data_IF_401311359340
#
_entry.id   IF_401311359340
#
_cell.length_a   1.000
_cell.length_b   1.000
_cell.length_c   1.000
_cell.angle_alpha   90.00
_cell.angle_beta   90.00
_cell.angle_gamma   90.00
#
_symmetry.space_group_name_H-M   'P 1'
#
loop_
_entity.id
_entity.type
_entity.pdbx_description
1 polymer ?
#
# COMPACT_ATOMS: atom_id res chain seq x y z
N UNK A 1 -19.09 28.13 7.95
CA UNK A 1 -19.48 26.90 8.17
C UNK A 1 -19.23 26.39 9.41
N UNK A 2 -19.98 26.08 11.00
CA UNK A 2 -19.74 25.62 12.10
C UNK A 2 -18.79 23.98 11.63
N UNK A 3 -17.70 24.24 12.25
CA UNK A 3 -16.77 22.63 11.86
C UNK A 3 -17.49 21.66 13.10
N UNK A 4 -17.78 20.46 12.20
CA UNK A 4 -18.41 19.20 13.07
C UNK A 4 -17.47 18.32 13.82
N UNK A 5 -16.84 19.06 14.99
CA UNK A 5 -15.49 18.22 15.35
C UNK A 5 -15.69 17.05 15.19
N UNK A 6 -16.60 16.27 16.25
CA UNK A 6 -17.13 14.97 16.42
C UNK A 6 -16.67 14.29 15.10
N UNK A 7 -17.32 14.49 13.88
CA UNK A 7 -17.32 13.69 12.62
C UNK A 7 -16.21 14.15 11.82
N UNK A 8 -15.26 15.24 12.50
CA UNK A 8 -13.77 15.56 11.74
C UNK A 8 -12.78 14.29 12.56
N UNK A 9 -12.97 14.45 14.43
CA UNK A 9 -12.62 13.34 14.60
C UNK A 9 -12.84 11.86 14.07
N UNK A 10 -13.90 11.53 13.87
CA UNK A 10 -14.10 9.99 13.19
C UNK A 10 -13.40 9.75 11.77
N UNK A 11 -13.10 11.00 10.96
CA UNK A 11 -12.58 11.19 9.75
C UNK A 11 -11.49 12.33 9.69
N UNK A 12 -10.60 12.03 10.28
CA UNK A 12 -9.28 13.64 10.31
C UNK A 12 -9.02 13.32 8.77
N UNK A 13 -9.24 13.31 7.72
CA UNK A 13 -8.94 13.63 6.39
C UNK A 13 -10.12 14.74 5.58
N UNK A 14 -10.79 14.84 5.94
CA UNK A 14 -11.82 15.92 5.50
C UNK A 14 -11.55 17.08 5.15
N UNK A 15 -11.89 17.68 4.67
CA UNK A 15 -11.39 18.95 4.10
C UNK A 15 -11.71 20.53 4.76
N UNK A 16 -12.22 19.87 5.99
CA UNK A 16 -12.73 20.88 7.23
C UNK A 16 -11.23 20.85 8.24
N UNK A 17 -10.39 19.54 7.75
CA UNK A 17 -9.33 19.47 8.75
C UNK A 17 -8.12 20.40 8.10
N UNK A 18 -8.32 21.32 7.48
CA UNK A 18 -7.65 22.71 7.19
C UNK A 18 -7.64 23.72 7.93
N UNK A 19 -9.26 24.19 8.11
CA UNK A 19 -9.77 24.94 8.56
C UNK A 19 -9.85 24.88 10.37
N UNK A 20 -10.42 23.68 10.65
CA UNK A 20 -9.89 23.12 11.97
C UNK A 20 -8.64 23.49 12.06
N UNK A 21 -7.53 23.06 11.93
CA UNK A 21 -6.18 23.45 12.58
C UNK A 21 -5.73 24.77 12.67
N UNK A 22 -6.42 25.74 11.40
CA UNK A 22 -5.48 27.12 11.60
C UNK A 22 -6.82 27.79 12.67
N UNK A 23 -7.97 27.46 12.78
CA UNK A 23 -8.77 27.82 13.89
C UNK A 23 -8.23 27.46 15.65
N UNK A 24 -7.97 26.23 15.60
CA UNK A 24 -7.21 25.56 16.72
C UNK A 24 -6.35 25.71 17.05
N UNK A 25 -5.55 26.82 16.41
CA UNK A 25 -3.80 27.12 16.89
C UNK A 25 -2.75 26.19 16.89
N UNK A 26 -3.02 25.24 16.15
CA UNK A 26 -2.47 23.91 16.04
C UNK A 26 -1.15 24.32 14.86
N UNK A 27 0.58 24.40 15.78
CA UNK A 27 1.33 24.86 15.76
C UNK A 27 2.38 23.39 16.18
N UNK A 28 2.57 22.79 14.77
CA UNK A 28 3.21 21.46 14.72
C UNK A 28 5.16 21.38 15.23
N UNK A 29 5.39 22.64 15.12
CA UNK A 29 6.87 22.59 15.58
C UNK A 29 7.06 22.53 17.11
N UNK A 30 5.62 23.61 17.78
CA UNK A 30 5.78 23.65 19.08
C UNK A 30 5.54 22.43 19.91
N UNK A 31 4.37 21.51 19.32
CA UNK A 31 4.27 20.27 19.45
C UNK A 31 5.23 19.42 19.77
N UNK A 32 6.46 19.48 18.27
CA UNK A 32 7.38 18.78 18.42
C UNK A 32 8.53 19.24 19.22
N UNK A 33 8.91 20.46 19.47
CA UNK A 33 9.61 20.72 20.40
C UNK A 33 9.63 20.41 22.28
N UNK A 34 8.41 20.03 22.49
CA UNK A 34 8.21 19.94 24.18
C UNK A 34 7.47 18.74 24.38
N UNK A 35 7.70 17.73 25.20
CA UNK A 35 6.70 17.06 25.82
C UNK A 35 5.51 17.44 25.80
N UNK A 36 4.40 17.25 25.31
CA UNK A 36 2.74 17.47 25.49
C UNK A 36 1.73 16.52 25.30
N UNK A 37 0.53 16.54 25.60
CA UNK A 37 -0.40 15.72 25.67
C UNK A 37 -0.57 15.37 24.15
N UNK A 38 -0.88 15.67 23.55
CA UNK A 38 -0.32 15.70 21.53
C UNK A 38 0.12 14.58 21.17
N UNK A 39 1.80 14.84 21.49
CA UNK A 39 2.54 14.56 20.85
C UNK A 39 2.43 12.87 21.93
N UNK A 40 2.42 13.06 22.76
CA UNK A 40 1.91 11.81 24.16
C UNK A 40 1.13 10.88 23.13
N UNK A 41 -0.16 11.10 22.92
CA UNK A 41 -1.13 10.79 22.05
C UNK A 41 -0.68 10.12 20.50
N UNK A 42 0.32 11.10 20.07
CA UNK A 42 0.74 10.52 18.55
C UNK A 42 1.91 9.56 18.85
N UNK A 43 3.01 8.94 19.81
CA UNK A 43 3.41 8.23 20.05
C UNK A 43 2.78 7.12 20.63
N UNK A 44 1.82 6.61 21.61
CA UNK A 44 0.94 6.06 22.02
C UNK A 44 -0.04 5.26 21.16
N UNK A 45 -0.33 6.33 19.61
CA UNK A 45 -0.87 5.61 18.51
C UNK A 45 0.27 5.28 17.16
N UNK A 46 1.18 5.50 17.39
CA UNK A 46 2.25 4.85 16.29
C UNK A 46 2.81 3.43 17.40
N UNK A 47 2.95 3.63 18.74
CA UNK A 47 3.61 2.31 19.76
C UNK A 47 2.72 1.41 19.10
N UNK A 48 1.15 1.58 19.64
CA UNK A 48 -0.03 0.55 19.27
C UNK A 48 -0.40 -0.25 18.03
N UNK A 49 0.65 0.49 16.74
CA UNK A 49 0.55 -0.50 15.77
C UNK A 49 0.16 -1.85 15.46
N UNK A 50 0.91 -2.37 16.66
CA UNK A 50 0.86 -4.12 16.59
C UNK A 50 0.04 -4.57 17.08
N UNK A 51 -0.71 -3.72 18.29
CA UNK A 51 -2.07 -3.95 18.88
C UNK A 51 -3.43 -4.92 18.00
N UNK A 52 -3.86 -5.88 18.31
CA UNK A 52 -4.99 -5.58 17.26
C UNK A 52 -6.36 -5.15 17.72
N UNK A 53 -6.54 -4.52 19.02
CA UNK A 53 -7.81 -4.29 18.68
C UNK A 53 -7.71 -2.86 19.56
N UNK A 54 -6.98 -1.93 19.29
CA UNK A 54 -6.81 -0.62 20.37
C UNK A 54 -7.55 0.53 19.49
N UNK A 55 -8.15 0.60 20.68
CA UNK A 55 -9.22 1.88 19.80
C UNK A 55 -8.82 2.86 20.79
N UNK A 56 -8.46 4.40 20.65
CA UNK A 56 -8.13 5.46 21.36
C UNK A 56 -9.39 6.20 21.46
N UNK A 57 -9.37 6.21 23.18
CA UNK A 57 -10.37 7.00 23.51
C UNK A 57 -10.19 8.50 24.13
N UNK A 58 -9.81 8.86 22.98
CA UNK A 58 -9.23 10.29 23.12
C UNK A 58 -10.72 10.94 22.88
N UNK A 59 -10.45 12.30 23.30
CA UNK A 59 -11.26 13.40 23.19
C UNK A 59 -11.51 13.79 21.67
N UNK A 60 -12.37 14.52 20.99
CA UNK A 60 -12.07 14.86 19.71
C UNK A 60 -11.29 16.21 19.31
N UNK A 61 -10.69 16.70 19.89
CA UNK A 61 -9.28 17.67 19.82
C UNK A 61 -8.18 16.91 19.24
N UNK A 62 -7.47 16.45 20.68
CA UNK A 62 -6.73 15.16 20.86
C UNK A 62 -6.55 14.00 19.80
N UNK A 63 -8.16 13.84 19.90
CA UNK A 63 -7.79 12.82 18.39
C UNK A 63 -7.31 13.20 16.63
N UNK A 64 -7.94 14.27 16.71
CA UNK A 64 -7.64 15.01 15.56
C UNK A 64 -6.02 15.38 15.33
N UNK A 65 -5.92 16.21 16.55
CA UNK A 65 -4.44 16.79 16.14
C UNK A 65 -3.64 15.25 16.57
N UNK A 66 -3.60 14.18 17.48
CA UNK A 66 -2.68 13.29 17.51
C UNK A 66 -2.61 12.56 16.19
N UNK A 67 -3.87 12.31 15.64
CA UNK A 67 -3.38 11.72 14.02
C UNK A 67 -2.29 12.38 13.16
N UNK A 68 -2.95 13.87 12.96
CA UNK A 68 -1.96 14.66 12.04
C UNK A 68 -0.50 14.78 12.28
N UNK A 69 -0.07 15.05 13.78
CA UNK A 69 1.28 14.92 14.17
C UNK A 69 1.66 13.15 14.16
N UNK A 70 1.16 12.12 14.15
CA UNK A 70 1.37 10.75 14.06
C UNK A 70 1.64 10.75 12.69
N UNK A 71 0.57 11.10 11.73
CA UNK A 71 1.41 11.02 10.11
C UNK A 71 2.51 11.44 9.60
N UNK A 72 3.24 12.87 10.59
CA UNK A 72 4.23 13.70 10.27
C UNK A 72 5.49 13.13 11.20
N UNK A 73 4.91 12.47 11.92
CA UNK A 73 6.08 11.26 12.60
C UNK A 73 6.38 9.90 11.70
N UNK A 74 5.49 9.37 11.52
CA UNK A 74 5.13 7.95 10.56
C UNK A 74 6.36 8.13 9.44
N UNK A 75 5.58 9.95 8.47
CA UNK A 75 6.30 9.29 7.40
C UNK A 75 7.95 10.11 7.66
N UNK A 76 8.28 10.17 9.02
CA UNK A 76 9.99 10.27 8.92
C UNK A 76 10.73 8.76 9.49
N UNK A 77 9.65 7.96 10.16
CA UNK A 77 9.98 6.99 10.59
C UNK A 77 10.42 5.77 9.38
N UNK A 78 9.85 5.90 8.26
CA UNK A 78 10.33 5.30 7.25
C UNK A 78 9.00 4.15 6.25
N UNK A 79 9.08 3.21 5.47
CA UNK A 79 8.61 2.46 4.36
C UNK A 79 7.54 1.56 5.10
N UNK A 80 8.18 1.37 6.05
CA UNK A 80 7.43 0.51 7.00
C UNK A 80 6.39 0.23 8.04
N UNK A 81 6.85 1.77 8.59
CA UNK A 81 5.84 2.49 9.50
C UNK A 81 4.32 3.29 8.68
N UNK A 82 4.82 3.61 7.48
CA UNK A 82 3.46 4.17 6.47
C UNK A 82 2.84 3.12 6.02
N UNK A 83 3.28 1.54 5.71
CA UNK A 83 2.45 0.86 5.51
C UNK A 83 1.51 0.34 6.73
N UNK A 84 2.31 0.34 7.63
CA UNK A 84 1.63 -0.01 9.13
C UNK A 84 0.79 0.81 9.68
N UNK A 85 0.78 2.23 9.62
CA UNK A 85 -0.23 2.59 9.87
C UNK A 85 -1.17 3.00 9.07
N UNK A 86 -1.49 3.03 7.89
CA UNK A 86 -2.00 3.09 6.72
C UNK A 86 -2.88 1.75 6.99
N UNK A 87 -2.49 0.93 7.10
CA UNK A 87 -2.99 -0.77 6.91
C UNK A 87 -3.85 -0.33 8.45
N UNK A 88 -3.57 -0.32 9.27
CA UNK A 88 -4.21 -0.09 10.47
C UNK A 88 -5.20 0.94 10.67
N UNK A 89 -4.91 2.51 10.22
CA UNK A 89 -6.29 3.48 10.39
C UNK A 89 -7.34 3.29 8.99
N UNK A 90 -6.63 2.12 8.08
CA UNK A 90 -7.85 1.85 6.89
C UNK A 90 -9.01 0.75 7.83
N UNK A 91 -8.08 -0.27 8.18
CA UNK A 91 -9.14 -0.74 9.40
C UNK A 91 -10.05 0.09 10.18
N UNK A 92 -9.35 0.85 10.72
CA UNK A 92 -10.11 1.57 11.73
C UNK A 92 -11.21 2.23 10.74
N UNK A 93 -11.43 2.77 9.67
CA UNK A 93 -12.10 3.68 8.68
C UNK A 93 -13.35 2.33 8.46
N UNK A 94 -12.91 1.39 8.13
CA UNK A 94 -13.53 -0.11 7.35
C UNK A 94 -14.52 -0.53 8.42
N UNK A 95 -13.93 -0.29 9.67
CA UNK A 95 -15.33 -0.67 11.18
C UNK A 95 -16.07 0.83 11.19
N UNK A 96 -15.39 1.44 11.04
CA UNK A 96 -16.95 2.96 11.24
C UNK A 96 -17.25 2.92 9.90
N UNK A 97 -17.21 2.86 9.01
CA UNK A 97 -17.95 2.44 7.87
C UNK A 97 -19.17 1.48 7.80
N UNK A 98 -18.77 0.77 8.19
CA UNK A 98 -19.72 -0.47 8.47
C UNK A 98 -20.68 -0.26 9.49
N UNK A 99 -20.28 0.50 10.28
CA UNK A 99 -21.03 0.60 11.91
C UNK A 99 -22.20 1.41 11.27
N UNK A 100 -21.68 2.69 10.46
CA UNK A 100 -22.71 3.65 9.63
C UNK A 100 -23.90 3.47 8.39
N UNK A 101 -23.29 1.72 7.64
CA UNK A 101 -24.55 1.51 7.28
C UNK A 101 -25.40 0.50 8.01
N UNK A 102 -25.05 -0.23 9.46
CA UNK A 102 -26.18 -0.84 10.21
C UNK A 102 -26.87 0.00 10.48
N UNK A 103 -26.22 1.51 10.68
CA UNK A 103 -27.58 2.31 11.32
C UNK A 103 -28.48 2.72 10.22
N UNK A 104 -27.68 2.41 9.02
CA UNK A 104 -28.09 2.79 7.40
C UNK A 104 -28.12 4.60 7.67
N UNK A 105 -26.44 4.56 7.99
CA UNK A 105 -26.79 6.37 7.84
C UNK A 105 -25.62 6.72 6.33
N UNK A 106 -26.44 6.20 5.06
CA UNK A 106 -25.57 6.30 4.03
C UNK A 106 -25.22 7.73 3.76
N UNK A 107 -25.62 8.87 3.83
CA UNK A 107 -25.20 10.00 3.61
C UNK A 107 -23.63 10.58 4.23
N UNK A 108 -23.30 10.09 5.03
CA UNK A 108 -21.97 9.64 5.36
C UNK A 108 -21.02 8.94 4.80
N UNK A 109 -21.71 7.65 4.68
CA UNK A 109 -21.12 7.06 3.69
C UNK A 109 -20.67 7.56 2.20
N UNK A 110 -21.63 7.54 1.49
CA UNK A 110 -21.56 8.74 0.68
C UNK A 110 -20.57 10.14 0.58
N UNK A 111 -20.41 10.63 1.40
CA UNK A 111 -19.94 11.90 1.87
C UNK A 111 -18.32 11.17 1.73
N UNK A 112 -18.28 10.48 2.37
CA UNK A 112 -16.46 9.79 2.45
C UNK A 112 -16.14 9.44 1.38
N UNK A 113 -16.76 8.61 0.42
CA UNK A 113 -16.87 7.82 -0.83
C UNK A 113 -16.83 8.86 -1.80
N UNK A 114 -16.97 9.78 -2.01
CA UNK A 114 -17.15 11.33 -2.88
C UNK A 114 -15.74 11.99 -2.30
N UNK A 115 -15.05 12.27 -1.01
CA UNK A 115 -14.32 12.47 -1.00
C UNK A 115 -12.77 11.45 -1.01
N UNK A 116 -12.55 10.08 -0.95
CA UNK A 116 -11.79 9.36 -1.03
C UNK A 116 -11.93 8.87 -2.07
N UNK A 117 -12.64 8.53 -3.17
CA UNK A 117 -13.16 8.15 -4.52
C UNK A 117 -12.93 8.73 -6.01
N UNK A 118 -14.26 9.40 -5.69
CA UNK A 118 -15.05 10.01 -6.76
C UNK A 118 -16.45 10.99 -6.43
N UNK A 119 -16.58 12.19 -6.82
CA UNK A 119 -17.24 12.86 -6.34
C UNK A 119 -18.73 12.40 -6.88
N UNK A 120 -18.89 11.07 -8.67
CA UNK A 120 -19.41 10.91 -9.25
C UNK A 120 -20.35 9.60 -8.57
N UNK A 121 -20.62 8.92 -7.04
CA UNK A 121 -20.58 7.92 -6.50
C UNK A 121 -21.95 8.29 -5.80
N UNK A 122 -22.91 7.10 -6.25
CA UNK A 122 -24.25 6.93 -6.07
C UNK A 122 -24.90 6.00 -5.15
N UNK A 123 -25.67 6.34 -4.56
CA UNK A 123 -26.44 4.83 -4.01
C UNK A 123 -27.82 4.63 -4.71
N UNK A 124 -27.93 3.57 -5.36
CA UNK A 124 -29.48 3.24 -5.68
C UNK A 124 -29.87 1.99 -5.37
N UNK A 125 -31.75 1.93 -4.96
CA UNK A 125 -31.93 0.88 -4.55
C UNK A 125 -32.58 0.15 -5.13
N UNK A 126 -32.32 -1.32 -5.22
CA UNK A 126 -32.60 -2.43 -6.59
C UNK A 126 -33.78 -3.10 -5.49
N UNK A 127 -34.89 -2.87 -6.30
CA UNK A 127 -36.18 -3.69 -5.48
C UNK A 127 -36.07 -5.29 -5.98
N UNK A 128 -36.16 -6.27 -5.57
CA UNK A 128 -35.98 -7.56 -6.40
C UNK A 128 -37.63 -8.12 -5.49
N UNK A 129 -38.19 -9.17 -6.00
CA UNK A 129 -39.10 -10.20 -5.14
C UNK A 129 -39.37 -9.84 -4.12
N UNK A 130 -38.18 -10.35 -3.15
CA UNK A 130 -38.32 -10.51 -1.95
C UNK A 130 -37.09 -9.88 -0.98
N UNK A 131 -36.75 -8.38 -1.51
CA UNK A 131 -36.31 -7.98 -0.95
C UNK A 131 -35.79 -6.21 -1.64
N UNK A 132 -35.40 -5.53 -0.72
CA UNK A 132 -34.55 -4.36 -1.40
C UNK A 132 -33.05 -4.38 -1.16
N UNK A 133 -32.31 -4.07 -2.10
CA UNK A 133 -31.06 -4.23 -2.25
C UNK A 133 -30.43 -2.72 -2.45
N UNK A 134 -29.34 -2.34 -1.12
CA UNK A 134 -28.82 -1.11 -1.76
C UNK A 134 -27.08 -1.40 -2.32
N UNK A 135 -27.20 -0.66 -3.69
CA UNK A 135 -26.19 -1.15 -4.71
C UNK A 135 -25.12 0.57 -4.94
N UNK A 136 -23.89 0.33 -4.72
CA UNK A 136 -24.03 1.76 -5.04
C UNK A 136 -22.65 1.68 -6.26
N UNK A 137 -22.88 2.56 -7.29
CA UNK A 137 -22.53 2.88 -8.57
C UNK A 137 -21.35 3.69 -8.58
N UNK A 138 -20.17 2.76 -9.05
CA UNK A 138 -19.30 3.71 -9.02
C UNK A 138 -18.25 3.81 -10.65
N UNK A 139 -18.09 4.47 -11.19
CA UNK A 139 -17.52 4.50 -12.69
C UNK A 139 -16.22 3.81 -12.32
N UNK A 140 -15.95 2.66 -13.72
CA UNK A 140 -15.23 1.36 -13.59
C UNK A 140 -14.05 2.14 -13.60
N UNK A 141 -13.19 3.62 -13.74
CA UNK A 141 -12.12 3.59 -14.19
C UNK A 141 -11.98 4.40 -12.31
N UNK A 142 -12.48 4.57 -11.47
CA UNK A 142 -12.69 5.08 -10.33
C UNK A 142 -12.44 4.05 -9.35
N UNK A 143 -13.02 2.77 -9.61
CA UNK A 143 -12.98 1.62 -9.08
C UNK A 143 -11.25 0.86 -9.19
N UNK A 144 -10.85 1.03 -10.79
CA UNK A 144 -9.99 0.03 -10.92
C UNK A 144 -8.58 0.83 -10.27
N UNK A 145 -8.68 1.94 -9.99
CA UNK A 145 -7.46 2.91 -9.51
C UNK A 145 -7.15 2.23 -8.01
N UNK A 146 -8.11 1.10 -6.99
CA UNK A 146 -8.12 0.40 -6.17
C UNK A 146 -8.26 -0.79 -6.52
N UNK A 147 -8.95 -1.34 -6.75
CA UNK A 147 -9.47 -2.60 -6.90
C UNK A 147 -7.95 -3.83 -7.35
N UNK A 148 -7.35 -2.59 -8.26
CA UNK A 148 -5.86 -3.33 -8.75
C UNK A 148 -4.90 -3.71 -7.79
N UNK A 149 -4.95 -3.21 -6.36
CA UNK A 149 -4.28 -3.12 -5.30
C UNK A 149 -4.90 -4.31 -4.59
N UNK A 150 -5.88 -5.02 -4.20
CA UNK A 150 -6.42 -5.75 -3.66
C UNK A 150 -6.01 -7.45 -3.96
N UNK A 151 -5.73 -7.32 -4.89
CA UNK A 151 -4.69 -8.45 -4.93
C UNK A 151 -5.62 -10.32 -4.91
N UNK A 152 -6.63 -9.82 -5.30
CA UNK A 152 -7.53 -11.52 -5.30
C UNK A 152 -8.17 -11.18 -6.99
N UNK A 153 -8.66 -12.32 -7.33
CA UNK A 153 -9.10 -12.54 -8.76
C UNK A 153 -10.84 -11.69 -8.31
N UNK A 154 -11.02 -11.81 -7.28
CA UNK A 154 -12.62 -11.54 -7.13
C UNK A 154 -12.88 -9.95 -7.35
N UNK A 155 -11.91 -9.19 -6.93
CA UNK A 155 -11.79 -7.83 -7.91
C UNK A 155 -11.43 -7.60 -9.00
N UNK A 156 -11.56 -8.36 -10.05
CA UNK A 156 -11.57 -8.40 -11.50
C UNK A 156 -12.84 -8.11 -11.84
N UNK A 157 -13.22 -7.25 -12.78
CA UNK A 157 -13.88 -6.60 -14.39
C UNK A 157 -14.96 -7.69 -14.31
N UNK A 158 -14.46 -8.37 -14.86
CA UNK A 158 -15.28 -10.11 -14.95
C UNK A 158 -16.32 -10.84 -14.02
N UNK A 159 -16.21 -10.05 -12.58
CA UNK A 159 -16.42 -11.21 -11.36
C UNK A 159 -18.29 -9.75 -10.88
N UNK A 160 -17.98 -8.87 -11.88
CA UNK A 160 -18.89 -7.43 -11.21
C UNK A 160 -19.72 -7.69 -12.35
N UNK A 161 -21.11 -6.88 -12.28
CA UNK A 161 -22.17 -6.09 -12.98
C UNK A 161 -21.34 -4.91 -13.76
N UNK A 162 -21.57 -4.57 -14.81
CA UNK A 162 -21.13 -3.57 -15.84
C UNK A 162 -22.22 -3.08 -16.39
N UNK A 163 -22.83 -1.83 -16.12
CA UNK A 163 -23.34 -1.27 -16.83
C UNK A 163 -23.40 0.14 -17.15
N UNK A 164 -23.15 0.75 -18.34
CA UNK A 164 -23.25 2.08 -19.05
C UNK A 164 -21.65 2.64 -18.20
N UNK A 165 -20.14 2.11 -18.46
CA UNK A 165 -19.80 2.56 -18.02
C UNK A 165 -18.98 2.76 -16.26
N UNK A 166 -20.34 1.86 -15.49
CA UNK A 166 -20.25 1.88 -14.05
C UNK A 166 -19.96 0.70 -13.82
N UNK A 167 -19.49 0.21 -12.77
CA UNK A 167 -19.69 -1.32 -11.83
C UNK A 167 -20.52 -0.47 -10.71
N UNK A 168 -21.14 -2.06 -10.11
CA UNK A 168 -22.23 -1.95 -8.78
C UNK A 168 -22.07 -2.74 -8.05
N UNK A 169 -21.67 -2.25 -6.87
CA UNK A 169 -20.95 -2.59 -5.23
C UNK A 169 -21.86 -2.88 -4.89
N UNK A 170 -21.77 -3.89 -3.85
CA UNK A 170 -22.49 -4.19 -2.64
C UNK A 170 -21.88 -3.30 -1.89
N UNK A 171 -22.21 -2.86 -0.37
CA UNK A 171 -22.05 -2.59 0.67
C UNK A 171 -20.33 -3.18 1.24
N UNK A 172 -20.19 -4.41 1.03
CA UNK A 172 -19.22 -5.26 1.41
C UNK A 172 -18.07 -4.87 0.36
N UNK A 173 -18.40 -4.89 -0.82
CA UNK A 173 -17.52 -4.36 -2.13
C UNK A 173 -17.04 -2.64 -1.47
N UNK A 174 -17.98 -2.18 -1.47
CA UNK A 174 -17.75 -0.56 -0.92
C UNK A 174 -17.14 -0.23 0.06
N UNK A 175 -16.89 -0.78 1.34
CA UNK A 175 -16.01 -1.03 2.14
C UNK A 175 -15.01 -1.29 2.16
N UNK A 176 -14.53 -2.33 1.59
CA UNK A 176 -13.32 -2.95 0.80
C UNK A 176 -12.03 -2.14 0.10
N UNK A 177 -13.57 -0.99 -1.09
CA UNK A 177 -12.70 -0.44 -2.03
C UNK A 177 -12.16 0.87 -0.97
N UNK A 178 -12.81 1.72 0.02
CA UNK A 178 -12.89 2.87 0.50
C UNK A 178 -11.72 2.51 1.43
N UNK A 179 -11.86 1.04 2.49
CA UNK A 179 -10.41 0.78 2.78
C UNK A 179 -8.95 1.02 2.37
N UNK A 180 -8.86 0.68 1.06
CA UNK A 180 -8.01 0.37 0.50
C UNK A 180 -7.49 2.07 -0.67
N UNK A 181 -8.71 2.62 -0.44
CA UNK A 181 -8.50 4.59 -0.68
C UNK A 181 -7.62 5.30 -0.24
N UNK A 182 -8.61 4.61 1.28
CA UNK A 182 -8.08 5.58 2.49
C UNK A 182 -6.53 5.03 2.70
N UNK A 183 -6.13 3.52 2.43
CA UNK A 183 -4.93 3.28 2.91
C UNK A 183 -3.54 3.78 2.02
N UNK A 184 -4.33 3.97 0.31
CA UNK A 184 -3.73 5.03 -0.34
C UNK A 184 -3.41 6.54 -0.29
N UNK A 185 -4.32 7.26 0.39
CA UNK A 185 -4.30 8.29 0.41
C UNK A 185 -3.55 8.75 2.24
N UNK A 186 -3.03 7.96 2.78
CA UNK A 186 -2.60 8.07 3.82
C UNK A 186 -0.81 7.76 3.47
N UNK A 187 -0.61 6.63 2.51
CA UNK A 187 0.41 7.00 2.03
C UNK A 187 0.70 7.77 1.40
N UNK A 188 0.31 8.28 0.31
CA UNK A 188 0.36 9.99 -0.11
C UNK A 188 0.66 10.51 0.60
N UNK A 189 -0.12 11.18 1.62
CA UNK A 189 -0.03 12.06 2.46
C UNK A 189 0.89 12.04 3.22
N UNK A 190 1.84 10.63 3.84
CA UNK A 190 3.11 10.79 4.51
C UNK A 190 4.30 10.75 3.54
N UNK A 191 4.06 10.16 2.13
CA UNK A 191 5.13 10.77 0.90
C UNK A 191 5.09 12.11 1.34
N UNK A 192 4.37 13.37 0.76
CA UNK A 192 5.14 14.33 0.62
C UNK A 192 4.95 14.80 2.13
N UNK A 193 4.54 14.32 3.36
CA UNK A 193 5.24 15.26 4.43
C UNK A 193 6.81 14.83 4.57
N UNK A 194 6.96 14.08 4.04
CA UNK A 194 8.46 13.31 4.14
C UNK A 194 9.10 14.80 3.67
N UNK A 195 8.78 14.99 2.82
CA UNK A 195 9.92 16.32 2.30
C UNK A 195 9.86 17.72 2.96
N UNK A 196 8.99 17.43 4.77
CA UNK A 196 9.26 18.76 5.11
C UNK A 196 9.99 18.24 6.24
N UNK A 197 11.56 19.39 6.31
CA UNK A 197 11.65 19.11 7.11
C UNK A 197 11.89 20.28 8.36
N UNK A 198 11.95 19.06 9.36
CA UNK A 198 12.03 20.30 10.95
C UNK A 198 12.95 19.76 11.56
N UNK A 199 13.96 20.97 12.40
CA UNK A 199 15.01 20.33 13.03
C UNK A 199 15.29 19.67 14.40
N UNK A 200 13.96 19.84 14.65
CA UNK A 200 13.87 18.67 15.84
C UNK A 200 13.42 17.72 15.45
N UNK A 201 12.75 17.30 14.25
CA UNK A 201 12.62 15.84 13.94
C UNK A 201 13.07 14.48 13.97
N UNK A 202 14.60 14.53 13.70
CA UNK A 202 15.66 13.55 13.71
C UNK A 202 16.06 13.51 15.23
N UNK A 203 16.33 14.17 16.10
CA UNK A 203 16.44 13.37 17.37
C UNK A 203 15.09 13.01 17.96
N UNK A 204 13.84 13.28 17.30
CA UNK A 204 12.54 12.74 17.92
C UNK A 204 12.35 11.50 17.26
N UNK A 205 12.78 11.15 16.23
CA UNK A 205 12.83 9.84 15.52
C UNK A 205 13.74 9.01 16.15
N UNK A 206 14.84 9.42 16.32
CA UNK A 206 16.07 8.71 17.38
C UNK A 206 15.58 8.11 18.66
N UNK A 207 14.73 8.99 19.40
CA UNK A 207 14.34 8.57 20.87
C UNK A 207 13.25 7.53 20.51
N UNK A 208 12.15 7.79 19.75
CA UNK A 208 11.02 7.08 19.37
C UNK A 208 11.28 5.72 18.93
N UNK A 209 12.08 5.65 17.99
CA UNK A 209 12.46 4.33 17.40
C UNK A 209 13.44 3.20 18.59
N UNK A 210 13.48 3.72 19.03
CA UNK A 210 14.10 2.48 19.82
C UNK A 210 13.40 2.28 21.41
N UNK A 211 11.93 2.94 21.19
CA UNK A 211 11.15 2.32 21.68
C UNK A 211 10.04 1.80 21.79
N UNK A 212 9.85 1.48 20.34
CA UNK A 212 8.88 1.19 19.25
C UNK A 212 9.02 -0.36 19.06
N UNK A 213 8.34 -1.11 19.08
CA UNK A 213 8.40 -2.88 18.92
C UNK A 213 8.98 -2.59 17.11
N UNK A 214 9.20 -3.82 16.87
CA UNK A 214 10.35 -4.05 15.56
C UNK A 214 8.63 -3.78 14.10
N UNK A 215 8.50 -2.67 13.52
CA UNK A 215 7.41 -3.36 13.19
C UNK A 215 7.42 -4.36 11.72
N UNK A 216 7.23 -5.77 11.78
CA UNK A 216 7.53 -6.66 10.81
C UNK A 216 7.33 -6.11 9.34
N UNK A 217 8.67 -5.67 8.45
CA UNK A 217 8.67 -5.36 7.33
C UNK A 217 7.54 -5.88 6.75
N UNK A 218 6.78 -4.91 6.13
CA UNK A 218 5.78 -5.53 4.87
C UNK A 218 6.81 -5.23 3.91
N UNK A 219 7.13 -6.56 3.20
CA UNK A 219 9.04 -6.85 2.50
C UNK A 219 8.25 -6.16 1.54
N UNK A 220 8.04 -4.96 1.34
CA UNK A 220 8.93 -3.78 -0.13
C UNK A 220 9.86 -4.30 0.07
N UNK A 221 10.34 -5.09 -0.46
CA UNK A 221 12.22 -5.72 -0.17
C UNK A 221 13.04 -4.15 -1.34
N UNK A 222 12.74 -3.33 -0.57
CA UNK A 222 14.34 -2.46 -0.41
C UNK A 222 15.46 -2.30 0.41
N UNK A 223 15.68 -3.54 0.58
CA UNK A 223 17.02 -4.37 1.34
C UNK A 223 17.57 -4.74 0.05
N UNK A 224 18.39 -4.35 -0.69
CA UNK A 224 19.86 -4.56 -1.16
C UNK A 224 19.94 -5.74 -0.96
N UNK A 225 19.23 -7.03 -1.12
CA UNK A 225 19.86 -8.69 -1.29
C UNK A 225 20.99 -8.42 -1.64
N UNK A 226 22.14 -8.80 -0.47
CA UNK A 226 23.79 -9.07 -0.94
C UNK A 226 23.82 -10.25 -2.00
N UNK A 227 23.71 -10.08 -3.16
CA UNK A 227 23.55 -11.39 -4.48
C UNK A 227 24.91 -11.73 -4.51
N UNK A 228 24.64 -13.04 -3.69
CA UNK A 228 25.53 -14.19 -3.90
C UNK A 228 25.77 -15.39 -4.95
N UNK A 229 25.00 -15.05 -6.09
CA UNK A 229 24.72 -16.10 -7.10
C UNK A 229 23.25 -16.96 -6.75
N UNK A 230 22.90 -16.77 -6.33
CA UNK A 230 22.31 -17.89 -5.42
C UNK A 230 20.62 -17.26 -6.55
N UNK A 231 19.92 -17.85 -7.38
CA UNK A 231 19.14 -17.53 -8.09
C UNK A 231 17.71 -18.58 -7.83
N UNK A 232 16.83 -17.79 -7.19
CA UNK A 232 15.38 -19.01 -7.44
C UNK A 232 15.71 -19.79 -8.74
N UNK A 233 14.93 -21.19 -8.67
CA UNK A 233 14.98 -21.85 -9.75
C UNK A 233 14.02 -21.28 -11.12
N UNK A 234 12.68 -20.64 -11.13
CA UNK A 234 12.27 -19.98 -11.54
C UNK A 234 12.85 -18.69 -12.27
N UNK A 235 14.13 -18.07 -11.26
CA UNK A 235 14.42 -16.72 -12.16
C UNK A 235 15.87 -17.26 -12.85
N UNK A 236 16.66 -18.18 -12.26
CA UNK A 236 17.10 -19.02 -12.97
C UNK A 236 16.96 -19.54 -14.16
N UNK A 237 15.71 -20.02 -14.49
CA UNK A 237 15.28 -20.10 -15.83
C UNK A 237 14.91 -19.37 -16.57
N UNK A 238 14.76 -18.31 -16.21
CA UNK A 238 14.14 -17.07 -16.87
C UNK A 238 15.31 -16.12 -17.35
N UNK A 239 16.56 -16.41 -16.51
CA UNK A 239 17.77 -15.59 -16.75
C UNK A 239 18.76 -16.69 -17.93
N UNK A 240 18.22 -18.05 -17.68
CA UNK A 240 18.60 -19.07 -18.72
C UNK A 240 18.33 -18.55 -20.55
N UNK A 241 17.29 -18.71 -20.17
CA UNK A 241 15.93 -18.42 -21.66
C UNK A 241 16.46 -17.26 -22.04
N UNK A 242 16.74 -16.32 -20.86
CA UNK A 242 17.10 -14.75 -21.70
C UNK A 242 18.28 -14.66 -22.42
N UNK A 243 19.56 -15.60 -21.87
CA UNK A 243 21.06 -15.66 -22.28
C UNK A 243 21.20 -16.61 -23.57
N UNK A 244 20.05 -17.40 -23.40
CA UNK A 244 20.06 -18.55 -24.74
C UNK A 244 19.08 -17.58 -26.00
N UNK A 245 18.62 -16.59 -26.09
CA UNK A 245 18.08 -15.68 -26.80
C UNK A 245 16.68 -16.30 -27.19
N UNK A 246 15.88 -16.27 -25.91
CA UNK A 246 14.58 -17.11 -26.18
C UNK A 246 13.69 -16.10 -25.84
N UNK A 247 12.50 -16.01 -26.37
CA UNK A 247 11.49 -14.69 -26.14
C UNK A 247 10.81 -15.52 -24.49
N UNK A 248 10.62 -14.02 -23.71
CA UNK A 248 10.25 -14.17 -23.09
C UNK A 248 8.44 -14.10 -22.81
N UNK A 249 8.11 -14.36 -21.83
CA UNK A 249 6.63 -14.16 -21.82
C UNK A 249 6.44 -12.97 -21.40
N UNK A 250 5.02 -11.62 -21.61
CA UNK A 250 5.19 -10.68 -21.02
C UNK A 250 5.64 -10.47 -19.13
N UNK A 251 4.86 -11.86 -18.47
CA UNK A 251 5.10 -11.91 -17.28
C UNK A 251 6.67 -12.22 -16.71
N UNK A 252 6.99 -13.03 -17.73
CA UNK A 252 8.51 -13.27 -17.46
C UNK A 252 9.50 -11.97 -17.71
N UNK A 253 9.32 -11.43 -18.48
CA UNK A 253 10.10 -10.02 -18.64
C UNK A 253 9.98 -9.31 -17.10
N UNK A 254 8.60 -8.96 -16.86
CA UNK A 254 7.95 -8.02 -15.70
C UNK A 254 8.79 -8.95 -14.49
N UNK A 255 8.93 -10.41 -14.37
CA UNK A 255 9.19 -10.36 -12.87
C UNK A 255 10.78 -10.77 -12.87
N UNK A 256 11.46 -10.92 -13.98
CA UNK A 256 12.54 -10.95 -14.34
C UNK A 256 13.37 -9.77 -14.12
N UNK A 257 12.97 -8.51 -14.78
CA UNK A 257 13.17 -7.38 -14.22
C UNK A 257 13.13 -6.79 -12.93
N UNK A 258 12.00 -7.20 -12.65
CA UNK A 258 11.44 -6.37 -10.90
C UNK A 258 12.91 -7.61 -10.22
N UNK A 259 12.85 -8.78 -10.17
CA UNK A 259 14.15 -10.07 -9.87
C UNK A 259 15.53 -9.15 -9.90
N UNK A 260 15.98 -8.40 -10.74
CA UNK A 260 17.25 -8.51 -11.16
C UNK A 260 17.38 -6.63 -10.13
N UNK A 261 16.69 -6.33 -10.38
CA UNK A 261 16.32 -4.80 -9.14
C UNK A 261 16.48 -4.90 -7.89
N UNK A 262 16.05 -5.78 -7.56
CA UNK A 262 15.84 -6.32 -6.45
C UNK A 262 17.41 -6.72 -5.74
N UNK A 263 18.06 -7.56 -6.61
CA UNK A 263 19.28 -8.01 -6.39
C UNK A 263 20.60 -7.40 -6.65
N UNK A 264 20.12 -5.63 -6.84
CA UNK A 264 20.96 -4.61 -7.24
C UNK A 264 21.33 -4.49 -8.49
N UNK A 265 21.10 -4.89 -9.54
CA UNK A 265 21.25 -4.13 -10.92
C UNK A 265 20.89 -3.39 -11.24
N UNK A 266 21.73 -2.56 -11.90
CA UNK A 266 21.18 -1.25 -12.44
C UNK A 266 20.17 -1.22 -13.62
N UNK A 267 19.69 -0.01 -14.32
CA UNK A 267 18.79 0.04 -15.13
C UNK A 267 19.68 -0.64 -16.09
N UNK A 268 21.02 0.13 -16.64
CA UNK A 268 22.09 -0.48 -17.42
C UNK A 268 22.16 -1.57 -17.72
N UNK A 269 22.59 -2.43 -16.56
CA UNK A 269 22.90 -4.11 -16.37
C UNK A 269 21.67 -4.16 -16.54
N UNK A 270 20.73 -4.67 -16.56
CA UNK A 270 19.35 -4.84 -16.68
C UNK A 270 19.36 -4.96 -18.12
N UNK A 271 18.88 -3.75 -18.63
CA UNK A 271 19.22 -3.57 -20.54
C UNK A 271 19.93 -4.47 -21.28
N UNK A 272 21.18 -4.55 -20.98
CA UNK A 272 22.37 -4.71 -21.59
C UNK A 272 22.11 -6.77 -21.48
N UNK A 273 21.65 -7.39 -19.84
CA UNK A 273 21.00 -8.73 -20.34
C UNK A 273 19.53 -8.84 -21.18
N UNK A 274 18.80 -7.75 -21.14
CA UNK A 274 17.64 -7.99 -22.42
C UNK A 274 18.03 -8.06 -23.54
N UNK A 275 18.95 -7.39 -24.12
CA UNK A 275 19.38 -6.87 -25.81
C UNK A 275 19.41 -8.86 -26.04
N UNK A 276 19.85 -9.42 -25.29
CA UNK A 276 19.70 -10.91 -26.00
C UNK A 276 17.74 -11.34 -26.45
N UNK A 277 17.14 -10.44 -26.22
CA UNK A 277 16.06 -10.69 -26.74
C UNK A 277 15.80 -10.91 -28.09
N UNK A 278 14.85 -11.57 -28.83
CA UNK A 278 14.83 -11.45 -29.82
C UNK A 278 13.61 -10.50 -31.00
N UNK A 279 12.81 -9.86 -29.96
CA UNK A 279 12.13 -8.85 -30.02
C UNK A 279 12.73 -7.67 -29.60
N UNK A 280 14.03 -7.28 -29.39
CA UNK A 280 14.63 -6.21 -28.45
C UNK A 280 14.35 -5.01 -29.10
N UNK A 281 13.97 -4.09 -28.37
CA UNK A 281 13.83 -2.66 -29.12
C UNK A 281 13.68 -1.62 -28.12
N UNK A 282 15.25 -1.08 -28.03
CA UNK A 282 16.33 -0.43 -26.72
C UNK A 282 14.90 0.53 -26.06
N UNK A 283 14.48 1.37 -26.27
CA UNK A 283 13.73 2.28 -26.28
C UNK A 283 12.41 2.27 -25.62
N UNK A 284 11.71 0.95 -26.06
CA UNK A 284 11.08 0.29 -25.35
C UNK A 284 11.34 -0.36 -24.29
N UNK A 285 12.35 -0.90 -24.51
CA UNK A 285 12.49 -1.83 -23.08
C UNK A 285 13.59 -1.21 -21.98
N UNK A 286 14.08 -0.15 -22.34
CA UNK A 286 14.39 1.01 -21.56
C UNK A 286 13.54 1.66 -20.66
N UNK A 287 12.29 2.27 -21.14
CA UNK A 287 11.28 2.73 -20.67
C UNK A 287 10.47 1.87 -20.07
N UNK A 288 10.15 0.32 -20.11
CA UNK A 288 9.72 -0.38 -19.38
C UNK A 288 10.51 -0.46 -18.04
N UNK A 289 11.94 -1.01 -18.38
CA UNK A 289 12.46 -1.10 -17.20
C UNK A 289 12.52 0.05 -16.27
N UNK A 290 12.97 1.21 -17.05
CA UNK A 290 12.60 1.97 -16.02
C UNK A 290 11.28 2.89 -15.07
N UNK A 291 10.38 2.50 -15.98
CA UNK A 291 8.89 2.00 -15.25
C UNK A 291 8.86 0.88 -13.93
N UNK A 292 9.70 0.11 -14.23
CA UNK A 292 9.25 -0.92 -13.45
C UNK A 292 10.35 -0.72 -12.45
N UNK A 293 11.41 -0.01 -12.39
CA UNK A 293 12.56 0.69 -11.45
C UNK A 293 11.90 1.42 -10.60
N UNK A 294 10.76 2.38 -10.85
CA UNK A 294 9.76 3.51 -10.03
C UNK A 294 11.46 5.07 -10.50
N UNK A 295 11.47 4.86 -11.81
CA UNK A 295 12.08 6.07 -12.47
C UNK A 295 11.31 7.03 -13.00
N UNK A 296 10.30 6.05 -13.72
CA UNK A 296 9.06 6.78 -14.56
C UNK A 296 7.62 6.54 -14.09
N UNK A 297 6.67 7.71 -14.94
CA UNK A 297 5.32 7.68 -14.43
C UNK A 297 5.52 8.17 -13.05
N UNK A 298 4.23 7.42 -12.30
CA UNK A 298 4.17 7.78 -11.10
C UNK A 298 5.07 7.34 -10.08
N UNK A 299 6.05 7.12 -10.09
CA UNK A 299 7.58 6.59 -9.48
C UNK A 299 7.01 5.63 -8.54
N UNK A 300 6.40 4.33 -9.33
CA UNK A 300 5.75 3.30 -8.21
C UNK A 300 7.23 2.03 -8.58
N UNK A 301 7.33 1.72 -7.62
CA UNK A 301 8.37 0.87 -7.35
C UNK A 301 7.61 -0.83 -7.56
N UNK A 302 8.00 -1.50 -8.45
CA UNK A 302 7.37 -2.76 -8.71
C UNK A 302 8.09 -3.90 -7.55
N UNK A 303 7.30 -4.73 -6.74
CA UNK A 303 8.20 -5.80 -6.40
C UNK A 303 8.44 -7.41 -7.51
N UNK A 304 9.08 -8.03 -7.17
CA UNK A 304 9.13 -8.68 -7.45
C UNK A 304 7.38 -10.00 -7.51
N UNK A 305 7.07 -10.79 -8.54
CA UNK A 305 5.85 -11.39 -8.41
C UNK A 305 5.91 -13.17 -7.52
N UNK A 306 4.52 -12.59 -6.66
CA UNK A 306 4.92 -13.84 -5.58
C UNK A 306 4.92 -15.26 -6.42
N UNK A 307 5.34 -16.77 -5.47
CA UNK A 307 5.11 -17.92 -6.55
C UNK A 307 3.92 -18.24 -6.70
N UNK A 308 2.69 -18.01 -6.46
CA UNK A 308 1.36 -18.21 -6.54
C UNK A 308 1.06 -17.67 -8.38
N UNK A 309 1.49 -16.12 -8.02
CA UNK A 309 1.61 -15.39 -9.23
C UNK A 309 2.29 -15.77 -10.60
N UNK A 310 3.55 -16.51 -9.77
CA UNK A 310 4.53 -16.87 -11.35
C UNK A 310 3.71 -18.80 -11.45
N UNK A 311 3.09 -19.10 -10.52
CA UNK A 311 2.55 -20.67 -10.98
C UNK A 311 1.72 -20.12 -11.78
N UNK A 312 0.52 -19.23 -11.84
CA UNK A 312 -0.50 -19.06 -12.74
C UNK A 312 0.04 -18.53 -13.52
N UNK A 313 1.17 -17.97 -14.25
CA UNK A 313 1.56 -17.68 -15.06
C UNK A 313 2.82 -18.70 -15.90
N UNK A 314 2.73 -19.69 -15.54
CA UNK A 314 3.56 -21.03 -15.35
C UNK A 314 5.33 -20.92 -15.47
N UNK A 315 5.58 -20.03 -14.78
CA UNK A 315 6.68 -19.60 -14.67
C UNK A 315 7.45 -20.17 -13.20
N UNK A 316 6.28 -21.22 -12.63
CA UNK A 316 7.05 -21.86 -11.20
C UNK A 316 6.97 -23.01 -11.29
N UNK A 317 7.95 -24.03 -10.55
CA UNK A 317 8.71 -25.31 -10.92
C UNK A 317 8.21 -25.51 -9.14
N UNK A 318 7.16 -25.70 -8.56
CA UNK A 318 7.18 -26.22 -7.29
C UNK A 318 7.91 -27.25 -6.93
N UNK A 319 8.58 -28.24 -7.77
CA UNK A 319 8.65 -29.44 -6.88
C UNK A 319 10.61 -29.05 -7.49
N UNK A 320 11.25 -27.87 -7.52
CA UNK A 320 12.42 -27.58 -7.78
C UNK A 320 13.24 -27.75 -6.28
N UNK A 321 14.10 -28.23 -6.18
CA UNK A 321 14.89 -27.90 -4.85
C UNK A 321 14.85 -26.42 -4.35
N UNK A 322 14.90 -27.21 -2.59
CA UNK A 322 14.89 -25.93 -1.78
C UNK A 322 13.22 -25.50 -1.60
N UNK A 323 12.92 -24.93 -2.92
CA UNK A 323 11.38 -24.18 -2.97
C UNK A 323 10.09 -25.15 -1.93
N UNK A 324 10.83 -25.47 -1.07
CA UNK A 324 9.25 -26.60 -0.14
C UNK A 324 9.64 -25.31 0.85
N UNK A 325 8.21 -25.15 1.21
CA UNK A 325 6.82 -24.07 1.77
C UNK A 325 8.02 -22.93 1.44
N UNK A 326 8.11 -22.17 0.70
CA UNK A 326 8.18 -21.35 -0.19
C UNK A 326 6.93 -20.29 -1.09
N UNK A 327 6.71 -19.06 -0.18
CA UNK A 327 5.62 -18.74 -1.03
C UNK A 327 5.99 -17.20 -1.77
N UNK A 328 7.28 -16.99 -1.99
CA UNK A 328 8.24 -15.82 -2.52
C UNK A 328 9.55 -16.03 -2.77
N UNK A 329 9.48 -15.95 -4.38
CA UNK A 329 10.70 -16.52 -4.42
C UNK A 329 12.40 -15.67 -4.25
N UNK A 330 12.44 -14.44 -3.54
CA UNK A 330 13.22 -13.80 -2.16
C UNK A 330 13.57 -14.88 -0.79
N UNK A 331 12.41 -15.79 -0.90
CA UNK A 331 12.36 -16.56 0.62
C UNK A 331 13.41 -17.42 0.36
N UNK A 332 13.94 -18.23 -0.91
CA UNK A 332 14.55 -18.81 -1.50
C UNK A 332 16.12 -18.45 -1.33
N UNK A 333 16.63 -16.98 -1.57
CA UNK A 333 17.86 -16.74 -0.96
C UNK A 333 17.97 -16.47 0.31
N UNK A 334 16.87 -16.32 0.90
CA UNK A 334 17.30 -16.10 2.36
C UNK A 334 17.24 -17.65 2.89
N UNK A 335 16.31 -18.85 3.05
CA UNK A 335 16.44 -19.78 2.77
C UNK A 335 17.78 -20.80 2.74
N UNK A 336 18.67 -20.47 1.12
CA UNK A 336 19.74 -21.35 1.11
C UNK A 336 20.86 -20.53 1.29
N UNK A 337 20.99 -19.32 1.68
CA UNK A 337 21.90 -18.64 2.56
C UNK A 337 22.12 -19.33 4.13
N UNK A 338 21.26 -19.37 4.78
CA UNK A 338 20.87 -19.81 5.86
C UNK A 338 21.30 -21.24 5.68
N UNK A 339 20.87 -22.32 5.36
CA UNK A 339 21.62 -23.11 5.33
C UNK A 339 23.85 -23.50 5.10
N UNK A 340 23.75 -22.53 4.22
CA UNK A 340 25.30 -22.73 3.99
C UNK A 340 25.92 -21.49 5.19
N UNK A 341 25.64 -20.79 5.73
CA UNK A 341 25.63 -20.34 7.17
C UNK A 341 26.11 -21.51 8.32
N UNK A 342 25.05 -22.34 8.67
CA UNK A 342 24.84 -23.59 9.43
C UNK A 342 26.03 -25.11 9.11
N UNK A 343 26.04 -24.74 7.46
CA UNK A 343 27.74 -25.61 6.93
C UNK A 343 28.85 -25.40 7.15
N UNK A 344 29.01 -24.07 7.61
CA UNK A 344 30.71 -23.54 7.56
C UNK A 344 30.92 -23.06 9.20
#
# INVERSE_FOLDING_TARGET
MSIDVKELSKYPFLESLKEYLEISDFNLEEILSKENEILNASIARIKSLNEKDYLFDFDPDLNIKSFVVSLFIVAHLGTAFIEKFAERESKRLSKIIKNEIENKNFSEVIKISKFLISKDIEIKQIKTKNSVIDLFYLKIIDYLKYAAYLGDYNWALAFHEIKEGYIFLTFKGLSRILEEAYRQWIIIKCNELRGIYLPMIEPLIEKISKELPPVKKVFHYEEKIEYKGIDPPCMRMLLNDLKSGKKLSHMGNFALATYLRVIGYSVEETLELFKNLPDFKENIARYQIEHIYGLRGGRKVYSVPSCITLRAANLCFPESPGCDNIKHPLQYIKKIKNVRKQNN
#
